data_IF_277599462955
#
_entry.id   IF_277599462955
#
_cell.length_a   1.000
_cell.length_b   1.000
_cell.length_c   1.000
_cell.angle_alpha   90.00
_cell.angle_beta   90.00
_cell.angle_gamma   90.00
#
_symmetry.space_group_name_H-M   'P 1'
#
loop_
_entity.id
_entity.type
_entity.pdbx_description
1 polymer ?
#
# COMPACT_ATOMS: atom_id res chain seq x y z
N UNK A 1 -1.72 -15.99 22.17
CA UNK A 1 -2.10 -14.30 22.15
C UNK A 1 -1.57 -14.02 21.47
N UNK A 2 -1.88 -12.97 20.44
CA UNK A 2 -1.52 -12.33 19.91
C UNK A 2 -1.06 -10.76 20.39
N UNK A 3 0.45 -10.35 20.03
CA UNK A 3 1.08 -9.21 20.53
C UNK A 3 0.44 -7.92 19.49
N UNK A 4 -0.42 -7.54 20.62
CA UNK A 4 -0.26 -6.16 19.74
C UNK A 4 0.85 -4.95 20.14
N UNK A 5 0.43 -3.97 19.10
CA UNK A 5 1.30 -2.48 19.36
C UNK A 5 2.81 -2.80 19.30
N UNK A 6 3.20 -3.91 18.98
CA UNK A 6 4.98 -3.94 18.59
C UNK A 6 5.37 -2.98 17.54
N UNK A 7 6.54 -2.31 18.21
CA UNK A 7 7.03 -1.28 17.35
C UNK A 7 6.38 0.36 17.40
N UNK A 8 5.45 0.12 18.04
CA UNK A 8 4.62 1.66 18.27
C UNK A 8 5.85 2.70 18.23
N UNK A 9 5.23 4.20 17.72
CA UNK A 9 6.47 5.08 17.81
C UNK A 9 7.42 4.93 17.56
N UNK A 10 8.20 3.61 16.69
CA UNK A 10 9.53 3.45 16.85
C UNK A 10 10.56 4.49 16.00
N UNK A 11 11.49 4.82 16.66
CA UNK A 11 12.08 6.15 16.76
C UNK A 11 13.48 5.56 15.87
N UNK A 12 14.09 4.50 15.56
CA UNK A 12 14.95 3.90 15.00
C UNK A 12 15.54 2.42 15.54
N UNK A 13 16.53 2.04 14.99
CA UNK A 13 16.53 0.77 15.18
C UNK A 13 16.32 -0.16 14.22
N UNK A 14 16.08 -1.38 14.81
CA UNK A 14 15.73 -2.83 13.93
C UNK A 14 14.60 -3.57 14.97
N UNK A 15 13.57 -4.46 14.43
CA UNK A 15 12.61 -4.96 15.46
C UNK A 15 12.46 -6.10 14.66
N UNK A 16 12.75 -7.41 14.82
CA UNK A 16 12.43 -8.93 14.10
C UNK A 16 11.49 -9.90 14.84
N UNK A 17 9.97 -9.82 14.54
CA UNK A 17 9.40 -11.00 14.96
C UNK A 17 9.62 -12.09 14.46
N UNK A 18 9.81 -13.25 14.67
CA UNK A 18 9.81 -14.91 14.45
C UNK A 18 8.01 -14.96 15.01
N UNK A 19 7.93 -15.00 13.73
CA UNK A 19 5.69 -15.14 14.09
C UNK A 19 4.90 -14.62 13.40
N UNK A 20 3.42 -14.94 14.18
CA UNK A 20 2.61 -13.57 13.91
C UNK A 20 2.74 -12.75 14.66
N UNK A 21 2.63 -11.23 14.67
CA UNK A 21 1.99 -9.80 15.48
C UNK A 21 0.56 -9.89 15.20
N UNK A 22 0.21 -9.23 16.44
CA UNK A 22 -1.29 -8.60 16.69
C UNK A 22 -1.61 -7.03 16.00
N UNK A 23 -2.61 -6.62 16.37
CA UNK A 23 -3.44 -5.55 15.98
C UNK A 23 -2.07 -4.28 16.09
N UNK A 24 -2.27 -3.13 15.11
CA UNK A 24 -1.52 -1.87 15.39
C UNK A 24 0.25 -2.35 15.40
N UNK A 25 0.60 -3.58 15.16
CA UNK A 25 2.22 -3.20 14.78
C UNK A 25 2.68 -2.07 14.10
N UNK A 26 3.34 -1.52 14.47
CA UNK A 26 4.37 -0.18 13.69
C UNK A 26 3.70 0.97 13.59
N UNK A 27 2.69 0.73 14.65
CA UNK A 27 1.72 2.13 14.76
C UNK A 27 2.61 3.13 15.42
N UNK A 28 2.00 5.17 14.29
CA UNK A 28 2.74 5.69 14.41
C UNK A 28 4.73 5.57 14.46
N UNK A 29 5.06 4.53 13.50
CA UNK A 29 6.53 4.33 13.61
C UNK A 29 7.15 5.93 12.41
N UNK A 30 8.26 5.97 13.22
CA UNK A 30 9.04 7.53 12.95
C UNK A 30 10.16 7.52 11.97
N UNK A 31 10.90 5.91 12.22
CA UNK A 31 12.02 5.69 11.69
C UNK A 31 12.36 3.92 12.38
N UNK A 32 12.94 3.05 11.17
CA UNK A 32 13.61 2.05 11.64
C UNK A 32 13.11 1.10 10.98
N UNK A 33 13.18 -0.44 11.39
CA UNK A 33 13.01 -1.41 10.45
C UNK A 33 12.53 -2.43 11.56
N UNK A 34 10.94 -2.87 10.81
CA UNK A 34 10.41 -3.87 10.82
C UNK A 34 9.91 -5.17 10.15
N UNK A 35 10.77 -6.36 10.55
CA UNK A 35 10.42 -7.18 10.04
C UNK A 35 9.18 -8.54 10.80
N UNK A 36 8.60 -9.15 10.30
CA UNK A 36 7.76 -10.43 10.74
C UNK A 36 7.65 -11.26 9.78
N UNK A 37 8.01 -12.50 10.08
CA UNK A 37 7.98 -13.52 9.38
C UNK A 37 6.73 -13.90 9.24
N UNK A 38 5.88 -13.79 10.08
CA UNK A 38 4.51 -14.64 10.08
C UNK A 38 3.22 -13.53 9.79
N UNK A 39 2.03 -13.93 10.35
CA UNK A 39 1.20 -12.90 9.57
C UNK A 39 0.72 -11.39 10.92
N UNK A 40 0.22 -10.39 10.28
CA UNK A 40 -0.46 -9.34 11.30
C UNK A 40 -1.65 -8.82 11.11
N UNK A 41 -1.97 -8.30 12.44
CA UNK A 41 -3.05 -8.25 12.95
C UNK A 41 -3.48 -6.80 11.85
N UNK A 42 -5.15 -6.50 12.40
CA UNK A 42 -5.58 -5.11 11.91
C UNK A 42 -4.74 -3.95 11.97
N UNK A 43 -4.72 -2.75 11.64
CA UNK A 43 -4.19 -1.34 11.32
C UNK A 43 -2.79 -1.64 11.74
N UNK A 44 -1.97 -2.40 11.35
CA UNK A 44 -0.22 -2.21 11.09
C UNK A 44 -0.52 -1.33 10.38
N UNK A 45 0.85 -0.92 10.75
CA UNK A 45 1.42 0.70 10.47
C UNK A 45 0.39 1.59 10.30
N UNK A 46 -0.71 1.76 11.02
CA UNK A 46 -1.59 2.51 10.81
C UNK A 46 -0.68 3.80 11.76
N UNK A 47 -0.85 5.46 10.77
CA UNK A 47 -0.35 6.41 10.84
C UNK A 47 1.36 6.31 10.71
N UNK A 48 2.08 5.61 10.15
CA UNK A 48 3.70 5.06 10.06
C UNK A 48 3.94 6.66 9.03
N UNK A 49 4.92 7.47 9.89
CA UNK A 49 5.59 8.45 9.05
C UNK A 49 6.58 8.46 8.23
N UNK A 50 7.76 7.18 8.77
CA UNK A 50 9.01 6.85 7.87
C UNK A 50 9.28 5.17 8.50
N UNK A 51 10.51 4.83 7.66
CA UNK A 51 11.06 3.62 8.26
C UNK A 51 10.28 2.32 7.23
N UNK A 52 10.97 1.04 7.59
CA UNK A 52 10.10 0.13 6.56
C UNK A 52 9.52 -0.95 7.39
N UNK A 53 8.49 -1.60 6.81
CA UNK A 53 7.91 -2.72 7.29
C UNK A 53 7.86 -3.87 6.51
N UNK A 54 8.63 -5.02 6.31
CA UNK A 54 8.35 -6.49 5.72
C UNK A 54 7.18 -7.15 7.01
N UNK A 55 6.43 -8.37 5.73
CA UNK A 55 5.61 -8.96 6.62
C UNK A 55 5.89 -10.02 5.55
N UNK A 56 6.32 -11.00 5.76
CA UNK A 56 6.54 -12.07 4.78
C UNK A 56 4.69 -13.25 4.81
N UNK A 57 4.28 -12.53 5.41
CA UNK A 57 2.69 -13.63 5.90
C UNK A 57 1.82 -12.35 5.04
N UNK A 58 0.77 -12.81 5.62
CA UNK A 58 -0.85 -11.50 5.45
C UNK A 58 -0.72 -10.95 6.43
N UNK A 59 -1.33 -9.45 6.20
CA UNK A 59 -1.90 -8.87 6.75
C UNK A 59 -3.48 -8.48 7.10
N UNK A 60 -4.12 -8.11 8.24
CA UNK A 60 -5.65 -8.19 8.13
C UNK A 60 -5.98 -6.36 7.65
N UNK A 61 -6.76 -5.88 8.01
CA UNK A 61 -7.75 -4.92 7.24
C UNK A 61 -6.95 -3.55 8.19
N UNK A 62 -7.59 -2.48 7.55
CA UNK A 62 -6.76 -1.17 7.34
C UNK A 62 -5.27 -1.10 7.74
N UNK A 63 -4.43 -2.44 6.95
CA UNK A 63 -2.96 -1.93 6.96
C UNK A 63 -2.60 -0.20 6.41
N UNK A 64 -1.93 0.32 6.81
CA UNK A 64 -1.99 1.34 6.40
C UNK A 64 -2.65 2.92 6.90
N UNK A 65 -4.00 2.51 7.15
CA UNK A 65 -5.30 3.29 7.25
C UNK A 65 -4.56 4.35 7.98
N UNK A 66 -5.83 5.35 8.19
CA UNK A 66 -6.36 6.21 9.68
C UNK A 66 -6.81 5.68 10.76
N UNK A 67 -6.43 6.17 12.16
CA UNK A 67 -7.27 5.09 13.05
C UNK A 67 -9.38 5.84 12.66
N UNK A 68 -9.98 5.40 13.17
CA UNK A 68 -11.28 5.84 13.01
C UNK A 68 -11.30 7.17 13.70
N UNK A 69 -11.75 8.24 13.32
CA UNK A 69 -12.22 9.51 13.43
C UNK A 69 -10.88 10.33 12.41
N UNK A 70 -10.08 9.91 12.67
CA UNK A 70 -8.88 10.53 11.66
C UNK A 70 -9.05 10.27 10.44
N UNK A 71 -8.36 11.39 9.99
CA UNK A 71 -8.27 12.17 8.23
C UNK A 71 -6.85 11.75 8.05
N UNK A 72 -5.87 11.17 8.58
CA UNK A 72 -4.49 10.86 8.09
C UNK A 72 -4.14 9.61 8.29
N UNK A 73 -3.65 8.57 7.03
CA UNK A 73 -3.39 7.68 7.69
C UNK A 73 -1.74 7.51 7.64
N UNK A 74 -1.37 6.36 6.72
CA UNK A 74 0.59 6.41 6.32
C UNK A 74 0.66 7.93 5.90
N UNK A 75 1.98 8.45 6.58
CA UNK A 75 2.47 9.70 6.69
C UNK A 75 4.27 9.76 5.81
N UNK A 76 4.49 8.38 5.30
CA UNK A 76 5.43 7.59 4.80
C UNK A 76 6.08 6.71 4.88
N UNK A 77 7.02 6.24 4.67
CA UNK A 77 7.89 4.86 4.85
C UNK A 77 7.59 4.02 3.79
N UNK A 78 7.90 2.74 3.28
CA UNK A 78 7.48 1.78 3.21
C UNK A 78 6.69 0.32 3.70
N UNK A 79 5.96 -0.16 2.99
CA UNK A 79 5.68 -1.05 3.86
C UNK A 79 5.28 -2.28 2.82
N UNK A 80 5.92 -3.28 3.05
CA UNK A 80 5.78 -4.85 2.03
C UNK A 80 5.02 -5.70 2.44
N UNK A 81 3.97 -6.28 1.84
CA UNK A 81 3.56 -7.88 2.16
C UNK A 81 3.88 -8.49 1.20
N UNK A 82 4.47 -9.39 1.62
CA UNK A 82 4.52 -10.44 0.29
C UNK A 82 3.06 -11.64 0.38
N UNK A 83 2.11 -11.69 1.48
CA UNK A 83 0.78 -12.35 1.07
C UNK A 83 -0.13 -12.00 0.80
N UNK A 84 -1.54 -11.47 1.22
CA UNK A 84 -1.90 -10.89 0.73
C UNK A 84 -2.84 -10.03 2.44
N UNK A 85 -3.64 -9.16 1.80
CA UNK A 85 -4.07 -8.02 2.43
C UNK A 85 -5.36 -7.66 2.71
N UNK A 86 -5.67 -7.82 3.92
CA UNK A 86 -7.34 -7.20 3.84
C UNK A 86 -7.95 -6.13 3.21
N UNK A 87 -8.71 -5.66 4.26
CA UNK A 87 -9.82 -4.72 3.72
C UNK A 87 -9.10 -3.35 3.62
N UNK A 88 -9.32 -2.12 3.24
CA UNK A 88 -9.00 -1.14 3.70
C UNK A 88 -8.23 -0.53 3.53
N UNK A 89 -6.93 -1.31 2.68
CA UNK A 89 -5.57 -0.87 2.73
C UNK A 89 -5.08 0.48 1.92
N UNK A 90 -4.24 1.44 2.85
CA UNK A 90 -4.08 2.40 2.70
C UNK A 90 -5.24 3.70 2.86
N UNK A 91 -6.08 3.18 3.82
CA UNK A 91 -7.58 4.35 3.92
C UNK A 91 -6.72 5.46 4.27
N UNK A 92 -7.50 6.43 4.14
CA UNK A 92 -6.76 8.04 4.28
C UNK A 92 -5.18 8.21 4.18
N UNK A 93 -4.57 7.37 3.41
CA UNK A 93 -3.03 7.02 2.89
C UNK A 93 -2.46 8.66 2.37
N UNK A 94 -1.52 9.71 2.90
CA UNK A 94 -1.48 10.60 2.61
C UNK A 94 0.30 11.01 2.31
N UNK A 95 0.80 9.58 2.32
CA UNK A 95 2.51 9.64 1.54
C UNK A 95 3.10 8.25 1.69
N UNK A 96 4.18 8.21 1.15
CA UNK A 96 4.89 6.46 1.60
C UNK A 96 4.31 5.54 -0.21
N UNK A 97 4.92 4.31 0.26
CA UNK A 97 4.61 3.18 -0.59
C UNK A 97 3.88 2.22 0.18
N UNK A 98 3.29 1.57 -0.51
CA UNK A 98 2.30 0.17 0.19
C UNK A 98 2.26 -0.46 -1.12
N UNK A 99 3.42 -1.88 -0.97
CA UNK A 99 4.34 -2.62 -2.28
C UNK A 99 3.04 -3.95 -1.77
N UNK A 100 2.60 -5.03 -2.10
CA UNK A 100 1.58 -5.97 -1.87
C UNK A 100 1.61 -6.83 -3.07
N UNK A 101 2.70 -8.11 -2.67
CA UNK A 101 3.08 -9.03 -3.81
C UNK A 101 1.27 -9.98 -4.21
N UNK A 102 0.59 -10.35 -3.24
CA UNK A 102 -0.45 -10.79 -3.02
C UNK A 102 -1.74 -10.23 -3.79
N UNK A 103 -2.54 -10.22 -2.81
CA UNK A 103 -4.19 -9.78 -3.23
C UNK A 103 -4.46 -8.46 -2.22
N UNK A 104 -5.23 -7.81 -2.44
CA UNK A 104 -6.12 -6.78 -1.42
C UNK A 104 -7.33 -7.19 -1.77
N UNK A 105 -8.06 -6.67 -0.20
CA UNK A 105 -9.33 -7.02 -0.48
C UNK A 105 -9.68 -5.65 -1.17
N UNK A 106 -11.51 -5.10 -0.77
CA UNK A 106 -12.12 -4.27 -1.01
C UNK A 106 -11.97 -2.86 -0.25
N UNK A 107 -11.95 -1.72 -1.07
CA UNK A 107 -11.90 -0.23 -0.87
C UNK A 107 -10.25 0.15 -0.70
N UNK A 108 -9.79 -1.10 -1.35
CA UNK A 108 -8.15 -0.41 -1.50
C UNK A 108 -7.43 0.71 -2.13
N UNK A 109 -6.97 1.58 -0.76
CA UNK A 109 -6.70 3.06 -1.20
C UNK A 109 -8.33 3.95 -1.45
N UNK A 110 -8.97 3.56 -0.46
CA UNK A 110 -10.11 4.44 -0.14
C UNK A 110 -9.35 5.65 0.74
N UNK A 111 -10.33 7.18 -0.12
CA UNK A 111 -10.21 8.06 0.66
C UNK A 111 -8.66 8.75 0.94
N UNK A 112 -7.62 8.06 0.03
CA UNK A 112 -6.15 8.28 -0.08
C UNK A 112 -6.30 9.54 -0.55
N UNK A 113 -5.44 10.60 0.14
CA UNK A 113 -4.54 11.75 -0.35
C UNK A 113 -3.50 11.86 -1.33
N UNK A 114 -2.82 10.89 -0.91
CA UNK A 114 -1.23 10.76 -1.91
C UNK A 114 -0.49 9.63 -1.86
N UNK A 115 0.52 9.52 -2.15
CA UNK A 115 1.20 7.49 -1.88
C UNK A 115 1.34 7.27 -3.47
N UNK A 116 1.62 5.73 -2.78
CA UNK A 116 1.57 5.04 -3.92
C UNK A 116 1.07 3.31 -3.16
N UNK A 117 0.15 3.14 -3.04
CA UNK A 117 0.13 1.16 -3.39
C UNK A 117 0.04 0.57 -4.90
N UNK A 118 1.33 -0.43 -4.84
CA UNK A 118 1.36 -1.38 -5.87
C UNK A 118 0.51 -2.24 -5.57
N UNK A 119 -0.23 -3.53 -6.30
CA UNK A 119 -0.70 -4.93 -5.79
C UNK A 119 -0.12 -5.16 -7.11
N UNK A 120 0.22 -6.77 -6.72
CA UNK A 120 0.86 -8.15 -7.87
C UNK A 120 -0.55 -8.81 -8.24
N UNK A 121 -1.01 -9.23 -7.16
CA UNK A 121 -2.42 -9.74 -7.36
C UNK A 121 -3.46 -8.90 -7.43
N UNK A 122 -5.00 -9.56 -7.19
CA UNK A 122 -6.14 -8.74 -7.52
C UNK A 122 -6.81 -7.90 -6.36
N UNK A 123 -7.25 -6.89 -6.74
CA UNK A 123 -8.10 -6.23 -6.11
C UNK A 123 -9.19 -6.34 -5.85
N UNK A 124 -9.93 -5.96 -4.49
CA UNK A 124 -11.55 -6.56 -4.04
C UNK A 124 -11.69 -5.15 -5.26
N UNK A 125 -13.61 -5.35 -4.62
CA UNK A 125 -14.29 -3.77 -5.12
C UNK A 125 -13.93 -2.45 -4.43
N UNK A 126 -14.58 -1.44 -5.45
CA UNK A 126 -14.27 0.01 -5.00
C UNK A 126 -13.18 0.66 -4.45
N UNK A 127 -12.17 -0.50 -5.29
CA UNK A 127 -10.92 0.24 -5.75
C UNK A 127 -10.56 1.64 -6.07
N UNK A 128 -9.68 2.58 -4.81
CA UNK A 128 -9.59 3.97 -5.00
C UNK A 128 -11.10 5.08 -4.51
N UNK A 129 -12.22 4.28 -4.08
CA UNK A 129 -13.70 5.28 -3.59
C UNK A 129 -13.32 6.05 -3.02
N UNK A 130 -13.44 7.10 -3.70
CA UNK A 130 -13.18 8.55 -2.72
C UNK A 130 -11.47 9.39 -2.96
N UNK A 131 -10.82 8.73 -3.32
CA UNK A 131 -9.47 9.30 -3.57
C UNK A 131 -8.75 10.04 -4.35
N UNK A 132 -8.46 10.73 -3.87
CA UNK A 132 -8.52 12.68 -4.08
C UNK A 132 -6.39 12.62 -5.30
N UNK A 133 -5.63 11.63 -4.91
CA UNK A 133 -4.22 11.91 -5.57
C UNK A 133 -3.77 10.37 -5.28
N UNK A 134 -2.79 9.99 -5.49
CA UNK A 134 -2.20 8.87 -5.57
C UNK A 134 -2.29 8.31 -6.48
N UNK A 135 -1.22 6.91 -6.63
CA UNK A 135 -0.99 5.77 -7.46
C UNK A 135 -1.39 4.44 -7.20
N UNK A 136 -2.27 4.19 -7.98
CA UNK A 136 -2.52 3.02 -7.76
C UNK A 136 -1.81 1.69 -8.70
N UNK A 137 -1.14 0.86 -8.44
CA UNK A 137 -0.19 0.28 -9.77
C UNK A 137 -0.88 -1.16 -9.77
N UNK A 138 -1.27 -1.37 -10.66
CA UNK A 138 -1.55 -2.78 -10.37
C UNK A 138 -1.15 -3.73 -11.72
N UNK A 139 -1.09 -5.20 -11.10
CA UNK A 139 -0.77 -6.55 -12.41
C UNK A 139 -1.83 -6.88 -13.14
N UNK A 140 -2.88 -6.79 -12.33
CA UNK A 140 -4.12 -7.31 -13.08
C UNK A 140 -5.24 -6.05 -13.10
N UNK A 141 -6.11 -6.57 -13.74
CA UNK A 141 -7.11 -5.80 -14.15
C UNK A 141 -8.66 -5.46 -13.21
N UNK A 142 -8.52 -4.14 -12.73
CA UNK A 142 -9.17 -4.14 -11.33
C UNK A 142 -10.74 -4.49 -11.96
N UNK A 143 -12.04 -4.19 -10.72
CA UNK A 143 -13.23 -3.69 -10.64
C UNK A 143 -13.36 -2.30 -10.88
N UNK A 144 -13.76 -1.08 -11.84
CA UNK A 144 -13.20 0.03 -11.82
C UNK A 144 -14.96 0.47 -11.37
N UNK A 145 -15.37 1.57 -10.20
CA UNK A 145 -16.73 2.60 -10.63
C UNK A 145 -16.46 3.19 -11.61
N UNK A 146 -17.78 3.52 -12.18
CA UNK A 146 -17.78 4.63 -13.07
C UNK A 146 -17.37 6.04 -12.98
N UNK A 147 -16.81 6.06 -11.46
CA UNK A 147 -16.26 7.68 -11.27
C UNK A 147 -14.56 7.52 -11.41
N UNK A 148 -14.30 6.44 -12.65
CA UNK A 148 -12.85 6.59 -13.21
C UNK A 148 -13.28 6.69 -14.70
N UNK A 149 -12.28 7.48 -15.10
CA UNK A 149 -12.55 7.63 -16.82
C UNK A 149 -11.00 7.01 -17.24
N UNK A 150 -11.42 6.04 -18.67
CA UNK A 150 -9.97 5.45 -18.88
C UNK A 150 -9.67 6.49 -19.66
N UNK A 151 -8.57 6.59 -19.54
CA UNK A 151 -7.38 7.45 -20.52
C UNK A 151 -6.70 6.58 -21.02
N UNK A 152 -6.91 5.62 -22.12
CA UNK A 152 -6.01 4.75 -22.72
C UNK A 152 -4.57 4.48 -22.37
N UNK A 153 -3.74 4.04 -23.26
CA UNK A 153 -2.52 3.35 -23.11
C UNK A 153 -1.50 4.28 -22.75
N UNK A 154 -0.77 4.73 -21.77
CA UNK A 154 0.43 5.34 -21.66
C UNK A 154 1.69 5.09 -21.46
N UNK A 155 2.81 5.97 -21.92
CA UNK A 155 4.11 5.47 -21.74
C UNK A 155 4.12 6.51 -20.32
N UNK A 156 4.94 5.73 -19.04
CA UNK A 156 4.90 6.88 -17.95
C UNK A 156 6.75 6.67 -17.38
N UNK A 157 7.01 7.58 -17.44
CA UNK A 157 8.63 7.98 -17.00
C UNK A 157 9.01 7.55 -15.96
N UNK A 158 7.99 7.92 -15.28
CA UNK A 158 8.34 7.75 -13.53
C UNK A 158 8.41 6.05 -13.09
N UNK A 159 7.60 5.46 -13.38
CA UNK A 159 7.64 3.98 -13.40
C UNK A 159 8.70 3.63 -13.68
N UNK A 160 9.94 3.54 -14.52
CA UNK A 160 11.26 2.96 -14.26
C UNK A 160 11.96 3.31 -13.12
N UNK A 161 12.19 4.78 -12.47
CA UNK A 161 12.43 5.42 -11.20
C UNK A 161 11.71 4.60 -9.97
N UNK A 162 10.59 4.40 -10.07
CA UNK A 162 9.81 3.94 -9.24
C UNK A 162 10.55 2.72 -8.89
N UNK A 163 10.40 1.84 -9.81
CA UNK A 163 11.05 0.45 -9.85
C UNK A 163 12.48 0.35 -9.76
N UNK A 164 13.12 1.16 -9.61
CA UNK A 164 14.42 1.29 -9.23
C UNK A 164 15.13 1.66 -7.98
N UNK A 165 13.89 2.32 -6.97
CA UNK A 165 13.43 2.81 -5.64
C UNK A 165 13.46 1.51 -4.94
N UNK A 166 12.75 0.25 -5.49
CA UNK A 166 12.40 -1.58 -4.91
C UNK A 166 13.59 -2.08 -4.87
N UNK A 167 14.80 -1.56 -5.89
CA UNK A 167 15.62 -3.05 -6.02
C UNK A 167 16.49 -3.48 -4.80
N UNK A 168 16.47 -2.68 -3.52
CA UNK A 168 17.35 -3.37 -2.72
C UNK A 168 16.11 -3.91 -1.81
N UNK A 169 14.93 -4.10 -1.72
CA UNK A 169 13.97 -4.85 -1.13
C UNK A 169 14.31 -6.44 -1.71
N UNK A 170 13.82 -6.98 -0.26
CA UNK A 170 13.62 -8.90 -0.67
C UNK A 170 12.08 -8.96 -1.04
N UNK A 171 11.77 -8.63 -2.02
CA UNK A 171 10.70 -8.47 -3.22
C UNK A 171 10.81 -8.76 -4.52
N UNK A 172 9.68 -9.68 -4.90
CA UNK A 172 9.07 -9.22 -6.36
C UNK A 172 9.17 -8.45 -6.79
N UNK A 173 8.92 -6.95 -6.31
CA UNK A 173 9.21 -5.80 -6.88
C UNK A 173 10.58 -4.91 -7.31
N UNK A 174 11.52 -6.20 -6.77
CA UNK A 174 13.12 -5.53 -6.99
C UNK A 174 13.43 -6.38 -8.37
N UNK A 175 12.63 -7.32 -8.69
CA UNK A 175 12.90 -7.91 -9.85
C UNK A 175 13.27 -7.05 -11.30
N UNK A 176 13.66 -7.01 -11.68
CA UNK A 176 13.24 -6.01 -12.99
C UNK A 176 12.88 -6.80 -14.40
N UNK A 177 12.17 -8.19 -14.21
CA UNK A 177 11.86 -8.93 -15.37
C UNK A 177 10.48 -8.85 -15.50
N UNK A 178 9.87 -7.95 -14.31
CA UNK A 178 8.81 -7.74 -14.03
C UNK A 178 8.19 -6.21 -14.18
N UNK A 179 8.96 -5.49 -14.12
CA UNK A 179 9.00 -3.78 -14.30
C UNK A 179 9.01 -3.43 -15.73
N UNK A 180 8.12 -2.15 -15.33
CA UNK A 180 7.33 -2.07 -16.66
C UNK A 180 7.07 -0.35 -16.60
N UNK A 181 6.81 0.04 -17.89
CA UNK A 181 6.54 1.66 -18.29
C UNK A 181 5.75 2.04 -18.81
N UNK A 182 4.68 1.07 -19.44
CA UNK A 182 3.68 1.14 -20.49
C UNK A 182 2.19 0.49 -19.71
N UNK A 183 1.04 1.63 -19.34
CA UNK A 183 -0.01 1.23 -18.54
C UNK A 183 -1.02 1.37 -19.52
N UNK A 184 -2.32 0.60 -18.72
CA UNK A 184 -3.70 1.31 -18.87
C UNK A 184 -4.06 2.49 -18.14
N UNK A 185 -4.08 3.50 -17.95
CA UNK A 185 -4.26 4.48 -17.02
C UNK A 185 -6.30 5.28 -17.08
N UNK A 186 -6.32 4.76 -16.02
CA UNK A 186 -7.40 5.27 -15.49
C UNK A 186 -7.48 6.51 -14.48
N UNK A 187 -8.30 7.67 -14.91
CA UNK A 187 -7.94 8.82 -13.95
C UNK A 187 -8.99 8.88 -13.37
N UNK A 188 -9.25 9.37 -11.86
CA UNK A 188 -10.04 9.37 -10.96
C UNK A 188 -9.83 9.35 -8.67
N UNK A 189 -10.60 10.02 -8.44
CA UNK A 189 -11.87 9.41 -8.46
C UNK A 189 -13.02 10.78 -8.37
N UNK A 190 -13.55 11.13 -9.92
CA UNK A 190 -14.33 11.96 -10.17
C UNK A 190 -15.13 12.17 -8.90
N UNK A 191 -15.85 11.84 -7.97
CA UNK A 191 -16.87 11.63 -7.15
C UNK A 191 -15.68 13.14 -6.02
N UNK A 192 -14.45 13.24 -6.15
CA UNK A 192 -13.60 14.21 -5.43
C UNK A 192 -12.97 14.53 -6.62
N UNK A 193 -11.72 15.17 -6.76
CA UNK A 193 -11.08 15.93 -7.58
C UNK A 193 -10.45 15.80 -8.66
N UNK A 194 -10.53 14.02 -8.97
CA UNK A 194 -10.33 13.35 -10.20
C UNK A 194 -8.68 13.26 -10.55
N UNK A 195 -7.65 13.53 -9.42
CA UNK A 195 -6.17 13.50 -9.49
C UNK A 195 -5.84 12.50 -9.02
N UNK A 196 -6.51 11.35 -8.54
CA UNK A 196 -6.08 10.03 -8.72
C UNK A 196 -5.39 9.41 -9.54
N UNK A 197 -4.86 7.79 -9.99
CA UNK A 197 -4.87 7.30 -11.06
C UNK A 197 -4.33 6.19 -10.39
N UNK A 198 -5.17 5.29 -11.06
CA UNK A 198 -5.14 3.64 -11.71
C UNK A 198 -4.40 3.01 -12.82
N UNK A 199 -3.22 2.61 -12.47
CA UNK A 199 -2.34 2.28 -13.44
C UNK A 199 -1.91 0.65 -13.81
N UNK A 200 -2.35 0.08 -14.83
CA UNK A 200 -2.52 -1.11 -15.12
C UNK A 200 -1.39 -1.68 -16.03
N UNK A 201 -1.27 -2.31 -15.42
CA UNK A 201 0.16 -3.49 -16.42
C UNK A 201 -0.51 -3.62 -17.70
N UNK A 202 -0.04 -3.69 -18.84
CA UNK A 202 -0.49 -3.68 -20.30
C UNK A 202 0.19 -5.18 -20.90
#
# INVERSE_FOLDING_TARGET
>A
DNLDFIGKDLEGGSISVVGDAGAYLAFGMNAGEIKVSGNVGLYAACEMKKGYLEVSGNAGDFLGAALPGNKMGMKGGTILIKGNVGERVGDHMRRGNILIEGNAGDYCGSRMTAGTIAVMGQTGRHLGYAMRRGTLLLWNQPSLSASFNDCGAHTLAFLPILFASFKLLNSRFADASIAFNRVQRYAGDMSEMGRGEVLVKL
#
